data_IF_793702904372
#
_entry.id   IF_793702904372
#
_cell.length_a   1.000
_cell.length_b   1.000
_cell.length_c   1.000
_cell.angle_alpha   90.00
_cell.angle_beta   90.00
_cell.angle_gamma   90.00
#
_symmetry.space_group_name_H-M   'P 1'
#
loop_
_entity.id
_entity.type
_entity.pdbx_description
1 polymer ?
#
# COMPACT_ATOMS: atom_id res chain seq x y z
N UNK A 1 14.46 15.33 3.90
CA UNK A 1 14.10 16.08 3.54
C UNK A 1 14.07 16.61 1.92
N UNK A 2 15.45 16.72 1.59
CA UNK A 2 15.87 16.71 0.01
C UNK A 2 15.89 15.87 -0.61
N UNK A 3 15.75 14.60 -0.21
CA UNK A 3 15.42 13.37 -1.11
C UNK A 3 13.94 13.27 -1.21
N UNK A 4 13.08 13.19 -0.29
CA UNK A 4 11.78 13.36 -0.59
C UNK A 4 10.98 14.45 -1.57
N UNK A 5 11.77 15.46 -1.70
CA UNK A 5 11.49 16.39 -2.37
C UNK A 5 11.50 16.26 -3.76
N UNK A 6 12.78 15.55 -4.53
CA UNK A 6 13.18 15.30 -5.99
C UNK A 6 12.31 14.01 -6.46
N UNK A 7 11.15 13.60 -5.64
CA UNK A 7 10.44 12.97 -6.48
C UNK A 7 9.07 13.62 -6.70
N UNK A 8 9.32 13.69 -8.05
CA UNK A 8 8.70 15.14 -8.74
C UNK A 8 6.63 15.50 -7.68
N UNK A 9 6.73 16.30 -8.16
CA UNK A 9 5.21 17.04 -7.98
C UNK A 9 4.64 16.38 -8.79
N UNK A 10 3.40 15.79 -8.10
CA UNK A 10 2.05 14.69 -8.75
C UNK A 10 1.51 15.72 -9.96
N UNK A 11 1.75 15.42 -10.97
CA UNK A 11 1.58 15.95 -12.29
C UNK A 11 0.13 15.22 -12.49
N UNK A 12 -0.75 15.03 -12.00
CA UNK A 12 -2.26 15.13 -12.44
C UNK A 12 -2.14 13.90 -14.14
N UNK A 13 -1.19 14.57 -14.45
CA UNK A 13 -1.00 14.13 -16.08
C UNK A 13 -0.61 13.11 -17.09
N UNK A 14 -0.22 12.42 -15.68
CA UNK A 14 0.89 11.27 -16.27
C UNK A 14 -0.13 10.29 -16.15
N UNK A 15 -1.37 10.18 -15.93
CA UNK A 15 -2.22 8.71 -16.24
C UNK A 15 -1.31 7.80 -14.82
N UNK A 16 -0.76 7.59 -14.41
CA UNK A 16 0.31 6.96 -13.43
C UNK A 16 -0.36 6.49 -12.36
N UNK A 17 -1.00 5.33 -11.80
CA UNK A 17 -1.33 4.84 -10.47
C UNK A 17 0.05 4.94 -9.64
N UNK A 18 0.03 5.76 -8.16
CA UNK A 18 1.36 4.91 -7.37
C UNK A 18 0.58 4.16 -6.36
N UNK A 19 1.24 3.03 -6.15
CA UNK A 19 0.80 2.13 -4.93
C UNK A 19 1.93 1.98 -4.05
N UNK A 20 1.32 2.24 -2.69
CA UNK A 20 2.19 2.03 -1.57
C UNK A 20 2.34 0.61 -1.46
N UNK A 21 3.61 0.15 -1.04
CA UNK A 21 3.62 -1.20 -0.64
C UNK A 21 4.58 -1.43 0.94
N UNK A 22 3.62 -2.17 1.63
CA UNK A 22 4.71 -1.14 3.42
C UNK A 22 4.80 -3.42 3.19
N UNK A 23 6.21 -3.45 3.30
CA UNK A 23 6.15 -4.99 2.63
C UNK A 23 7.16 -5.85 4.03
N UNK A 24 7.08 -4.79 4.86
CA UNK A 24 7.82 -6.01 6.13
C UNK A 24 7.61 -5.38 6.93
N UNK A 25 6.82 -5.64 8.56
CA UNK A 25 6.50 -5.50 9.92
C UNK A 25 7.54 -5.47 10.78
N UNK A 26 8.69 -4.63 11.13
CA UNK A 26 9.62 -4.59 12.53
C UNK A 26 8.78 -5.67 13.77
N UNK A 27 7.60 -4.56 13.94
CA UNK A 27 6.95 -5.52 14.75
C UNK A 27 6.81 -6.79 15.27
N UNK A 28 6.41 -7.09 13.82
CA UNK A 28 6.00 -8.68 13.55
C UNK A 28 7.59 -9.55 13.74
N UNK A 29 8.72 -9.09 13.60
CA UNK A 29 9.77 -9.77 13.73
C UNK A 29 10.16 -9.79 15.05
N UNK A 30 10.12 -8.22 15.43
CA UNK A 30 10.62 -8.25 16.88
C UNK A 30 9.54 -9.46 17.90
N UNK A 31 8.50 -9.17 17.89
CA UNK A 31 7.14 -9.74 18.83
C UNK A 31 7.59 -11.77 18.32
N UNK A 32 7.61 -12.67 16.88
CA UNK A 32 7.47 -13.72 16.31
C UNK A 32 6.43 -13.90 16.12
N UNK A 33 5.42 -12.62 15.32
CA UNK A 33 3.77 -12.44 15.45
C UNK A 33 3.88 -13.09 13.37
N UNK A 34 3.15 -13.76 13.26
CA UNK A 34 3.05 -14.13 11.60
C UNK A 34 1.83 -12.48 11.02
N UNK A 35 2.63 -11.70 10.29
CA UNK A 35 2.19 -10.75 10.02
C UNK A 35 2.42 -10.18 8.63
N UNK A 36 3.65 -10.53 8.56
CA UNK A 36 4.31 -10.43 7.41
C UNK A 36 3.82 -11.28 5.89
N UNK A 37 3.56 -10.78 4.91
CA UNK A 37 3.48 -11.49 3.59
C UNK A 37 4.63 -11.99 2.85
N UNK A 38 4.76 -13.26 2.52
CA UNK A 38 6.08 -13.68 2.08
C UNK A 38 6.45 -12.85 1.04
N UNK A 39 7.98 -12.87 0.74
CA UNK A 39 8.62 -12.35 -0.17
C UNK A 39 8.23 -12.68 -1.64
N UNK A 40 8.00 -13.74 -2.05
CA UNK A 40 7.51 -14.57 -2.84
C UNK A 40 6.21 -13.77 -3.77
N UNK A 41 5.05 -13.87 -2.70
CA UNK A 41 3.63 -13.13 -2.94
C UNK A 41 3.81 -11.74 -3.28
N UNK A 42 4.95 -10.89 -2.91
CA UNK A 42 5.31 -9.66 -3.41
C UNK A 42 6.02 -9.75 -4.39
N UNK A 43 6.46 -10.14 -4.64
CA UNK A 43 7.35 -9.89 -6.15
C UNK A 43 6.50 -10.65 -7.32
N UNK A 44 5.29 -11.55 -6.98
CA UNK A 44 4.20 -11.87 -7.81
C UNK A 44 3.57 -10.48 -8.07
N UNK A 45 3.16 -10.02 -7.09
CA UNK A 45 2.44 -8.80 -6.86
C UNK A 45 2.68 -7.99 -8.34
N UNK A 46 3.93 -7.79 -7.56
CA UNK A 46 4.85 -6.43 -8.28
C UNK A 46 4.79 -6.62 -9.99
N UNK A 47 5.17 -7.77 -10.12
CA UNK A 47 5.84 -8.62 -11.79
C UNK A 47 4.46 -8.47 -12.24
N UNK A 48 3.16 -8.34 -11.58
CA UNK A 48 1.71 -8.52 -12.36
C UNK A 48 1.42 -7.15 -12.55
N UNK A 49 2.03 -5.94 -12.08
CA UNK A 49 1.19 -4.62 -12.23
C UNK A 49 3.17 -4.19 -12.68
N UNK A 50 3.75 -4.46 -13.62
CA UNK A 50 5.21 -4.34 -13.48
C UNK A 50 5.12 -2.89 -14.74
N UNK A 51 4.00 -2.62 -15.70
CA UNK A 51 3.89 -1.55 -16.52
C UNK A 51 4.71 -0.14 -15.66
N UNK A 52 5.42 0.23 -16.12
CA UNK A 52 5.97 1.60 -15.67
C UNK A 52 4.87 2.61 -16.02
N UNK A 53 4.12 2.84 -17.60
CA UNK A 53 3.06 3.72 -17.83
C UNK A 53 1.92 3.74 -16.97
N UNK A 54 1.71 2.68 -16.37
CA UNK A 54 0.40 2.84 -15.83
C UNK A 54 0.64 2.44 -14.19
N UNK A 55 1.54 2.18 -13.30
CA UNK A 55 1.69 1.34 -12.20
C UNK A 55 3.71 1.92 -11.85
N UNK A 56 2.97 2.82 -10.86
CA UNK A 56 4.58 3.06 -9.91
C UNK A 56 4.04 2.40 -8.35
N UNK A 57 5.23 1.52 -7.81
CA UNK A 57 5.12 1.40 -6.87
C UNK A 57 5.99 2.41 -5.67
N UNK A 58 5.61 1.95 -4.57
CA UNK A 58 6.44 2.89 -3.48
C UNK A 58 6.57 2.12 -2.16
N UNK A 59 7.76 1.73 -2.40
CA UNK A 59 8.21 0.39 -1.05
C UNK A 59 8.46 1.37 0.05
N UNK A 60 8.06 0.88 1.62
CA UNK A 60 7.89 1.14 2.76
C UNK A 60 8.27 0.05 3.69
N UNK A 61 8.94 0.61 4.61
CA UNK A 61 9.80 -0.24 5.97
C UNK A 61 11.04 0.14 6.76
N UNK A 62 11.75 -0.66 7.35
CA UNK A 62 12.87 -0.48 7.67
C UNK A 62 13.96 -1.08 7.06
N UNK A 63 14.03 -2.72 6.76
CA UNK A 63 14.80 -3.42 6.31
C UNK A 63 14.60 -3.28 4.57
N UNK A 64 15.98 -3.64 4.23
CA UNK A 64 15.78 -3.92 2.63
C UNK A 64 16.57 -4.90 2.56
N UNK A 65 16.49 -6.37 3.02
CA UNK A 65 16.54 -7.52 3.27
C UNK A 65 16.26 -8.56 1.77
N UNK A 66 15.13 -8.15 1.17
CA UNK A 66 14.82 -8.38 -0.35
C UNK A 66 14.69 -7.35 -1.05
N UNK A 67 15.61 -7.70 -2.20
CA UNK A 67 15.43 -6.90 -3.74
C UNK A 67 14.36 -7.11 -4.35
N UNK A 68 13.58 -5.91 -5.00
CA UNK A 68 12.52 -5.82 -5.76
C UNK A 68 13.07 -5.11 -7.18
N UNK A 69 13.21 -5.87 -8.19
CA UNK A 69 14.42 -4.97 -8.65
C UNK A 69 13.39 -4.66 -10.34
N UNK A 70 11.87 -4.81 -9.77
CA UNK A 70 10.71 -4.13 -11.48
C UNK A 70 11.23 -2.61 -11.39
N UNK A 71 11.03 -2.31 -12.91
CA UNK A 71 11.98 -0.87 -13.38
C UNK A 71 10.96 0.39 -12.50
N UNK A 72 9.44 -0.52 -12.41
CA UNK A 72 8.69 0.77 -12.27
C UNK A 72 8.47 0.84 -10.12
N UNK A 73 9.25 -0.04 -9.81
CA UNK A 73 9.34 -0.24 -8.10
C UNK A 73 10.18 1.21 -7.66
N UNK A 74 9.83 2.12 -6.73
CA UNK A 74 10.69 2.84 -6.25
C UNK A 74 10.90 2.53 -4.73
N UNK A 75 12.00 2.05 -4.25
CA UNK A 75 12.26 1.24 -2.68
C UNK A 75 13.03 2.58 -1.55
N UNK A 76 12.10 2.72 -0.54
CA UNK A 76 12.18 4.23 0.06
C UNK A 76 12.47 3.21 1.17
N UNK A 77 12.61 2.09 1.59
CA UNK A 77 13.00 1.50 2.65
C UNK A 77 14.00 1.96 3.46
N UNK A 78 14.03 2.09 5.02
CA UNK A 78 15.50 2.47 5.71
C UNK A 78 15.42 3.67 5.07
N UNK A 79 14.76 4.67 4.18
CA UNK A 79 15.11 5.85 3.70
C UNK A 79 14.27 6.89 4.44
N UNK A 80 13.35 6.80 5.17
CA UNK A 80 12.03 8.01 5.15
C UNK A 80 12.05 7.41 6.63
N UNK A 81 11.75 8.68 7.58
CA UNK A 81 11.15 8.30 8.83
C UNK A 81 10.08 8.16 8.78
N UNK A 82 9.56 7.99 10.20
CA UNK A 82 7.81 7.55 10.17
C UNK A 82 6.81 8.38 9.60
N UNK A 83 7.13 9.64 10.24
CA UNK A 83 5.80 11.10 9.59
C UNK A 83 6.59 11.15 8.02
N UNK A 84 7.63 11.05 7.70
CA UNK A 84 7.98 11.38 6.05
C UNK A 84 7.16 10.19 5.18
N UNK A 85 7.31 9.57 5.79
CA UNK A 85 6.42 8.17 4.99
C UNK A 85 5.11 8.47 4.95
N UNK A 86 4.32 8.70 6.48
CA UNK A 86 3.12 8.99 5.80
C UNK A 86 2.39 10.32 5.43
N UNK A 87 3.38 11.11 5.11
CA UNK A 87 3.54 12.15 3.65
C UNK A 87 3.41 11.71 2.80
N UNK A 88 4.11 10.66 2.23
CA UNK A 88 4.44 10.45 1.00
C UNK A 88 2.93 9.38 0.61
N UNK A 89 2.99 8.88 1.93
CA UNK A 89 1.54 8.06 1.42
C UNK A 89 0.15 8.78 1.04
N UNK A 90 0.25 9.47 2.08
CA UNK A 90 -1.05 10.73 2.34
C UNK A 90 -0.71 11.98 0.62
N UNK A 91 0.27 11.92 0.31
CA UNK A 91 0.69 13.53 -0.96
C UNK A 91 0.85 12.68 -2.16
N UNK A 92 1.33 10.92 -2.71
CA UNK A 92 1.53 10.59 -3.63
C UNK A 92 0.81 8.98 -3.96
N UNK A 93 0.35 8.22 -2.70
CA UNK A 93 0.12 7.14 -2.92
C UNK A 93 -1.92 6.99 -3.23
N UNK A 94 -2.37 6.24 -4.88
CA UNK A 94 -3.91 6.34 -4.48
C UNK A 94 -4.56 5.00 -3.76
N UNK A 95 -3.52 3.95 -4.01
CA UNK A 95 -3.28 2.76 -3.11
C UNK A 95 -2.53 2.43 -1.89
N UNK A 96 -2.94 2.17 -0.89
CA UNK A 96 -2.04 1.06 -0.45
C UNK A 96 -1.75 0.26 0.36
N UNK A 97 -1.02 -1.36 -0.51
CA UNK A 97 -1.03 -2.32 0.24
C UNK A 97 0.03 -2.81 1.64
N UNK A 98 -0.77 -3.25 2.65
CA UNK A 98 0.06 -3.14 3.73
C UNK A 98 -0.89 -4.30 4.77
N UNK A 99 0.19 -4.96 5.48
CA UNK A 99 -0.03 -6.07 6.66
C UNK A 99 -0.58 -5.20 7.89
N UNK A 100 -0.63 -6.15 9.02
CA UNK A 100 -2.06 -5.10 10.28
C UNK A 100 -0.37 -5.23 10.63
N UNK A 101 0.28 -3.31 10.92
CA UNK A 101 0.92 -3.10 11.04
C UNK A 101 0.73 -1.20 11.66
N UNK A 102 1.74 -1.04 12.47
CA UNK A 102 1.58 0.87 12.73
C UNK A 102 1.70 1.79 11.70
N UNK A 103 1.73 1.41 10.48
CA UNK A 103 2.05 1.90 9.09
C UNK A 103 0.68 1.91 8.31
N UNK A 104 0.23 0.71 8.86
CA UNK A 104 -1.44 0.36 7.99
C UNK A 104 -2.28 1.24 9.01
N UNK A 105 -2.27 1.10 10.47
CA UNK A 105 -3.23 1.61 11.38
C UNK A 105 -2.83 3.43 11.17
N UNK A 106 -1.64 3.89 11.09
CA UNK A 106 -1.70 4.84 11.16
C UNK A 106 -2.32 6.04 9.72
N UNK A 107 -1.66 5.56 8.63
CA UNK A 107 -2.59 5.86 7.35
C UNK A 107 -3.99 5.43 7.25
N UNK A 108 -4.98 4.80 7.41
CA UNK A 108 -5.96 4.08 8.44
C UNK A 108 -6.85 5.52 8.68
N UNK A 109 -6.20 6.07 10.44
CA UNK A 109 -6.45 7.11 10.90
C UNK A 109 -6.47 8.69 10.63
N UNK A 110 -5.87 8.71 9.18
CA UNK A 110 -5.22 9.83 9.28
C UNK A 110 -6.15 10.74 8.17
N UNK A 111 -6.31 12.04 9.14
CA UNK A 111 -7.11 12.88 8.65
C UNK A 111 -6.76 13.68 7.29
N UNK A 112 -8.08 13.63 6.44
CA UNK A 112 -7.68 14.18 5.60
C UNK A 112 -9.30 13.88 4.23
N UNK A 113 -9.04 14.49 3.37
CA UNK A 113 -9.82 14.10 2.23
C UNK A 113 -9.26 13.74 0.85
N UNK A 114 -7.88 13.42 0.61
CA UNK A 114 -7.31 12.83 -0.17
C UNK A 114 -8.07 11.29 -0.42
N UNK A 115 -8.44 10.69 -1.86
CA UNK A 115 -9.09 9.05 -2.05
C UNK A 115 -7.76 8.62 -1.63
N UNK A 116 -7.50 7.38 -0.89
CA UNK A 116 -6.92 6.64 -0.48
C UNK A 116 -8.01 5.01 -0.87
N UNK A 117 -7.21 4.12 -1.25
CA UNK A 117 -7.78 2.69 -0.83
C UNK A 117 -6.83 2.16 -0.85
N UNK A 118 -7.01 1.42 0.62
CA UNK A 118 -6.43 0.50 1.31
C UNK A 118 -6.37 -1.11 1.41
N UNK A 119 -5.65 -1.68 1.01
CA UNK A 119 -5.68 -3.26 0.97
C UNK A 119 -4.77 -3.47 2.13
N UNK A 120 -5.60 -4.31 3.28
CA UNK A 120 -4.63 -4.53 4.20
C UNK A 120 -4.98 -5.99 4.43
N UNK A 121 -3.77 -6.77 4.85
CA UNK A 121 -3.46 -8.23 4.76
C UNK A 121 -3.24 -8.67 6.58
N UNK A 122 -4.08 -9.81 6.41
CA UNK A 122 -4.07 -9.83 7.79
C UNK A 122 -4.08 -11.56 8.37
N UNK A 123 -3.19 -12.32 9.38
CA UNK A 123 -3.77 -13.18 9.80
C UNK A 123 -4.80 -13.15 10.82
N UNK A 124 -4.99 -12.28 11.98
CA UNK A 124 -5.98 -12.50 12.85
C UNK A 124 -6.43 -11.15 12.63
N UNK A 125 -8.20 -10.94 12.04
CA UNK A 125 -8.90 -10.38 11.97
C UNK A 125 -9.36 -9.73 13.23
N UNK A 126 -9.04 -9.89 14.32
CA UNK A 126 -9.40 -9.70 15.98
C UNK A 126 -8.23 -8.25 16.29
N UNK A 127 -7.43 -7.67 15.39
CA UNK A 127 -6.48 -7.11 15.96
C UNK A 127 -6.48 -5.57 14.62
N UNK A 128 -5.15 -4.69 15.27
CA UNK A 128 -5.61 -3.04 14.54
C UNK A 128 -6.58 -2.32 14.60
N UNK A 129 -7.03 -1.98 13.12
CA UNK A 129 -7.75 -1.52 13.02
C UNK A 129 -9.22 -2.53 12.63
N UNK A 130 -9.45 -3.55 12.65
CA UNK A 130 -10.34 -4.58 12.07
C UNK A 130 -11.14 -4.68 13.61
N UNK A 131 -10.44 -5.25 14.53
CA UNK A 131 -10.65 -4.83 15.90
C UNK A 131 -11.43 -3.65 16.33
N UNK A 132 -10.44 -3.06 16.17
CA UNK A 132 -11.32 -1.72 16.35
C UNK A 132 -12.67 -1.24 16.16
N UNK A 133 -13.20 -1.50 14.66
CA UNK A 133 -14.53 -1.36 14.00
C UNK A 133 -14.75 0.49 13.66
N UNK A 134 -13.41 1.12 14.42
CA UNK A 134 -13.80 2.80 14.31
C UNK A 134 -13.64 3.29 12.68
N UNK A 135 -14.63 3.54 11.95
CA UNK A 135 -14.74 4.29 10.64
C UNK A 135 -13.14 5.09 10.37
N UNK A 136 -12.48 5.42 9.23
CA UNK A 136 -11.44 6.32 9.08
C UNK A 136 -12.05 7.81 9.34
N UNK A 137 -11.62 8.67 9.68
CA UNK A 137 -11.60 10.16 9.72
C UNK A 137 -11.35 10.60 8.57
N UNK A 138 -10.81 9.88 7.66
CA UNK A 138 -10.93 10.50 6.25
C UNK A 138 -12.23 9.62 5.48
N UNK A 139 -13.08 10.35 4.84
CA UNK A 139 -13.88 10.08 4.11
C UNK A 139 -14.17 9.03 3.06
N UNK A 140 -12.99 9.52 2.18
CA UNK A 140 -12.70 9.07 1.03
C UNK A 140 -11.45 8.05 0.85
N UNK A 141 -11.66 7.64 2.08
CA UNK A 141 -10.60 6.00 2.44
C UNK A 141 -11.59 4.89 2.58
N UNK A 142 -11.63 4.04 1.09
CA UNK A 142 -11.60 2.89 0.80
C UNK A 142 -10.81 1.71 1.32
N UNK A 143 -11.38 0.56 2.27
CA UNK A 143 -10.24 -0.36 3.22
C UNK A 143 -11.47 -1.67 2.06
N UNK A 144 -10.06 -2.28 2.22
CA UNK A 144 -10.75 -4.31 1.94
C UNK A 144 -9.48 -4.78 2.69
N UNK A 145 -10.09 -5.45 3.27
CA UNK A 145 -9.63 -6.37 4.58
C UNK A 145 -8.70 -7.67 3.85
N UNK A 146 -8.35 -8.38 3.59
CA UNK A 146 -7.78 -9.65 3.24
C UNK A 146 -7.47 -10.73 4.28
N UNK A 147 -8.13 -11.58 4.50
CA UNK A 147 -7.52 -12.49 5.42
C UNK A 147 -7.23 -13.92 5.42
N UNK A 148 -6.27 -14.24 5.34
CA UNK A 148 -5.67 -15.15 5.52
C UNK A 148 -6.25 -16.37 6.14
N UNK A 149 -6.65 -17.83 5.81
CA UNK A 149 -7.36 -19.15 6.04
C UNK A 149 -6.21 -19.24 6.92
N UNK A 150 -6.99 -19.98 8.27
CA UNK A 150 -6.27 -20.17 9.78
C UNK A 150 -5.44 -19.20 9.92
N UNK A 151 -6.09 -18.14 10.12
CA UNK A 151 -5.31 -17.38 11.15
C UNK A 151 -3.87 -17.11 10.49
N UNK A 152 -3.71 -17.37 9.19
CA UNK A 152 -2.27 -17.21 8.25
C UNK A 152 -2.50 -16.31 7.24
N UNK A 153 -1.85 -14.76 7.27
CA UNK A 153 -1.72 -13.92 6.25
C UNK A 153 -0.66 -14.92 5.30
N UNK A 154 0.16 -15.44 5.22
CA UNK A 154 0.64 -16.35 4.33
C UNK A 154 0.25 -17.00 3.18
N UNK A 155 -1.31 -17.07 3.63
CA UNK A 155 -2.06 -18.18 3.19
C UNK A 155 -3.03 -17.11 2.25
N UNK A 156 -3.00 -15.80 2.35
CA UNK A 156 -3.59 -14.34 1.55
C UNK A 156 -2.46 -14.59 0.24
N UNK A 157 -3.25 -14.99 -0.89
CA UNK A 157 -3.15 -14.98 -2.46
C UNK A 157 -3.38 -14.02 -2.85
N UNK A 158 -2.90 -13.31 -4.08
CA UNK A 158 -3.11 -12.38 -5.13
C UNK A 158 -3.78 -13.02 -6.22
N UNK A 159 -5.41 -12.87 -5.35
CA UNK A 159 -6.28 -13.76 -6.02
C UNK A 159 -7.12 -12.60 -6.84
N UNK A 160 -8.14 -12.78 -7.49
CA UNK A 160 -9.00 -12.09 -8.79
C UNK A 160 -9.80 -11.14 -8.16
N UNK A 161 -10.08 -11.07 -6.71
CA UNK A 161 -11.22 -9.97 -5.95
C UNK A 161 -9.65 -9.03 -5.94
N UNK A 162 -8.50 -9.04 -5.04
CA UNK A 162 -7.48 -8.03 -5.15
C UNK A 162 -7.27 -7.48 -5.93
N UNK A 163 -7.09 -8.48 -7.65
CA UNK A 163 -6.40 -7.73 -8.63
C UNK A 163 -7.62 -6.90 -9.09
N UNK A 164 -9.07 -7.10 -8.78
CA UNK A 164 -10.45 -6.39 -9.88
C UNK A 164 -10.28 -4.99 -9.19
N UNK A 165 -9.88 -5.15 -7.85
CA UNK A 165 -9.91 -4.05 -6.97
C UNK A 165 -8.90 -2.88 -7.31
N UNK A 166 -7.91 -3.27 -7.33
CA UNK A 166 -6.57 -2.48 -7.76
C UNK A 166 -6.75 -2.58 -9.50
N UNK A 167 -6.76 -2.93 -10.43
CA UNK A 167 -7.46 -2.57 -11.38
C UNK A 167 -8.73 -1.64 -11.47
N UNK A 168 -10.01 -1.92 -10.81
CA UNK A 168 -11.27 -1.28 -10.97
C UNK A 168 -10.47 0.55 -10.14
N UNK A 169 -9.80 0.21 -9.41
CA UNK A 169 -9.42 1.83 -9.21
C UNK A 169 -8.23 2.67 -10.05
N UNK A 170 -7.58 1.57 -10.52
CA UNK A 170 -6.68 2.58 -12.00
C UNK A 170 -7.68 2.99 -13.19
N UNK A 171 -8.62 2.36 -13.21
CA UNK A 171 -9.77 2.35 -14.55
C UNK A 171 -10.21 3.44 -14.07
N UNK A 172 -10.69 3.34 -12.76
CA UNK A 172 -12.12 5.00 -12.14
C UNK A 172 -11.08 5.86 -12.51
N UNK A 173 -9.59 5.99 -11.96
CA UNK A 173 -8.49 6.69 -11.95
C UNK A 173 -8.75 7.61 -13.43
N UNK A 174 -8.24 6.73 -14.48
CA UNK A 174 -8.33 6.95 -16.10
C UNK A 174 -9.89 7.71 -16.92
N UNK A 175 -11.02 6.97 -16.34
CA UNK A 175 -11.96 7.77 -16.60
C UNK A 175 -12.12 9.42 -16.14
N UNK A 176 -12.05 9.14 -14.64
CA UNK A 176 -12.20 10.82 -14.03
C UNK A 176 -11.17 11.57 -15.26
N UNK A 177 -10.48 11.22 -15.84
CA UNK A 177 -9.82 12.24 -16.89
C UNK A 177 -10.35 12.54 -18.17
N UNK A 178 -11.50 11.75 -18.32
CA UNK A 178 -11.60 11.27 -19.69
C UNK A 178 -13.03 12.39 -20.06
N UNK A 179 -13.71 12.67 -18.71
CA UNK A 179 -14.71 13.68 -18.81
C UNK A 179 -14.04 14.73 -19.00
N UNK A 180 -14.85 15.64 -20.04
CA UNK A 180 -14.76 17.05 -20.01
C UNK A 180 -15.50 17.90 -19.48
N UNK A 181 -14.88 19.38 -19.10
CA UNK A 181 -15.28 19.76 -17.62
C UNK A 181 -16.46 20.91 -18.70
#
# INVERSE_FOLDING_TARGET
LKQAASYGKRSPRDGVVTIGAHVASETARYYGYVKDWPAAHWRALFARFDDPARVRWVLFGHAADDAYAQPNVCDLRGRTGFLDLLAVIRARCRILVAPDSGVLTMAYYLAGTAPLDVVSLWSDPRQGVLKQGCPSPNPNLHHVALVGRDEDVRNVTVDVDTMAMLTAVARRSAWARSVPA
#
